data_IF_868627389675
#
_entry.id   IF_868627389675
#
_cell.length_a   1.000
_cell.length_b   1.000
_cell.length_c   1.000
_cell.angle_alpha   90.00
_cell.angle_beta   90.00
_cell.angle_gamma   90.00
#
_symmetry.space_group_name_H-M   'P 1'
#
loop_
_entity.id
_entity.type
_entity.pdbx_description
1 polymer ?
#
# COMPACT_ATOMS: atom_id res chain seq x y z
N UNK A 1 4.98 -0.73 7.50
CA UNK A 1 4.08 -0.70 9.11
C UNK A 1 2.57 -0.56 8.92
N UNK A 2 1.81 -1.59 8.76
CA UNK A 2 0.74 -1.55 8.83
C UNK A 2 0.12 -0.09 9.45
N UNK A 3 -1.43 -0.03 8.99
CA UNK A 3 -2.02 1.27 9.13
C UNK A 3 -2.94 0.65 11.05
N UNK A 4 -2.92 -0.20 11.09
CA UNK A 4 -3.39 -1.04 12.36
C UNK A 4 -1.84 -0.90 13.01
N UNK A 5 -0.62 -1.31 13.05
CA UNK A 5 0.36 -1.38 13.88
C UNK A 5 0.53 0.48 14.26
N UNK A 6 0.77 1.31 13.34
CA UNK A 6 0.72 2.60 13.68
C UNK A 6 -0.50 3.23 14.64
N UNK A 7 -1.69 2.73 14.51
CA UNK A 7 -2.54 3.20 15.58
C UNK A 7 -2.64 2.26 17.41
N UNK A 8 -1.47 1.07 17.01
CA UNK A 8 -1.42 0.61 18.63
C UNK A 8 -0.19 1.81 18.87
N UNK A 9 0.71 1.53 18.56
CA UNK A 9 1.58 2.75 18.64
C UNK A 9 1.31 3.83 19.43
N UNK A 10 0.29 4.22 18.35
CA UNK A 10 -0.47 5.66 19.04
C UNK A 10 -0.56 5.47 20.43
N UNK A 11 -1.64 4.15 20.33
CA UNK A 11 -2.45 3.85 21.39
C UNK A 11 -1.33 3.81 22.61
N UNK A 12 -0.31 3.19 22.74
CA UNK A 12 0.78 2.85 23.48
C UNK A 12 1.30 4.06 24.30
N UNK A 13 1.40 5.07 22.82
CA UNK A 13 1.93 6.21 23.47
C UNK A 13 1.30 7.20 24.31
N UNK A 14 0.16 7.35 23.97
CA UNK A 14 -1.18 7.83 24.76
C UNK A 14 -1.04 6.87 26.29
N UNK A 15 -0.97 6.14 26.03
CA UNK A 15 -1.14 5.20 27.27
C UNK A 15 -0.14 5.13 28.34
N UNK A 16 1.39 5.68 27.96
CA UNK A 16 2.44 5.93 29.09
C UNK A 16 2.24 7.24 29.07
N UNK A 17 2.01 8.34 28.45
CA UNK A 17 2.00 9.28 28.53
C UNK A 17 0.70 9.49 30.02
N UNK A 18 -0.38 9.33 29.94
CA UNK A 18 -1.56 8.87 30.99
C UNK A 18 -0.93 8.33 32.33
N UNK A 19 -0.99 7.37 31.97
CA UNK A 19 0.59 6.56 33.63
C UNK A 19 1.50 7.31 33.80
N UNK A 20 2.40 8.10 33.62
CA UNK A 20 2.86 9.76 33.74
C UNK A 20 2.26 10.34 34.42
N UNK A 21 1.20 11.01 33.71
CA UNK A 21 0.44 12.48 34.32
C UNK A 21 -0.42 11.50 35.41
N UNK A 22 -0.90 10.50 35.78
CA UNK A 22 -1.12 10.00 37.30
C UNK A 22 -0.67 9.67 37.76
N UNK A 23 0.48 9.34 37.71
CA UNK A 23 1.71 8.86 38.81
C UNK A 23 2.27 10.61 39.02
N UNK A 24 2.20 11.70 38.75
CA UNK A 24 2.71 12.55 38.56
C UNK A 24 1.63 13.18 39.52
N UNK A 25 0.56 12.72 39.55
CA UNK A 25 -0.69 13.57 40.50
C UNK A 25 -0.61 13.07 41.77
N UNK A 26 -0.20 11.87 41.85
CA UNK A 26 0.06 10.82 42.60
C UNK A 26 0.53 11.19 43.78
N UNK A 27 1.42 11.61 42.99
CA UNK A 27 3.13 11.98 44.06
C UNK A 27 3.09 13.35 44.62
N UNK A 28 2.54 14.13 43.57
CA UNK A 28 2.14 15.69 44.52
C UNK A 28 1.11 15.52 45.23
N UNK A 29 0.01 14.85 45.42
CA UNK A 29 -1.14 14.80 46.81
C UNK A 29 -0.29 13.79 47.39
N UNK A 30 0.22 12.82 47.56
CA UNK A 30 0.50 11.58 48.90
C UNK A 30 2.33 11.88 49.09
N UNK A 31 3.61 12.48 48.38
CA UNK A 31 4.39 12.36 48.33
C UNK A 31 5.26 13.48 47.94
N UNK A 32 4.88 14.70 48.55
CA UNK A 32 5.41 16.19 47.72
C UNK A 32 7.00 15.65 47.73
N UNK A 33 8.13 15.22 48.78
CA UNK A 33 9.64 15.48 48.95
C UNK A 33 9.95 14.89 47.60
N UNK A 34 9.01 13.98 47.00
CA UNK A 34 9.68 13.41 45.66
C UNK A 34 9.43 13.74 44.50
N UNK A 35 8.74 15.01 44.00
CA UNK A 35 8.19 15.67 42.91
C UNK A 35 9.53 16.03 42.74
N UNK A 36 10.46 16.27 42.82
CA UNK A 36 11.56 17.19 42.22
C UNK A 36 12.69 15.90 41.55
N UNK A 37 12.50 14.73 42.14
CA UNK A 37 13.26 13.58 41.83
C UNK A 37 12.20 12.70 40.39
N UNK A 38 10.81 12.86 40.60
CA UNK A 38 10.10 12.61 39.35
C UNK A 38 9.63 13.72 38.41
N UNK A 39 10.03 15.06 38.61
CA UNK A 39 10.31 15.96 37.72
C UNK A 39 11.99 15.85 36.45
N UNK A 40 12.56 15.28 37.38
CA UNK A 40 13.90 15.18 36.81
C UNK A 40 13.70 13.79 35.86
N UNK A 41 12.49 12.84 35.45
CA UNK A 41 12.51 11.47 35.28
C UNK A 41 11.38 12.24 33.86
N UNK A 42 10.92 13.02 33.28
CA UNK A 42 9.86 14.01 32.72
C UNK A 42 10.15 13.75 31.66
N UNK A 43 11.81 14.44 31.47
CA UNK A 43 12.25 14.44 29.91
C UNK A 43 12.49 13.08 29.40
N UNK A 44 12.65 12.38 30.17
CA UNK A 44 12.46 10.45 29.78
C UNK A 44 11.33 9.90 29.30
N UNK A 45 10.57 10.70 29.76
CA UNK A 45 8.92 9.49 29.49
C UNK A 45 8.60 10.39 28.43
N UNK A 46 9.01 11.76 28.32
CA UNK A 46 8.31 12.40 26.66
C UNK A 46 9.31 11.71 25.75
N UNK A 47 10.83 11.87 25.89
CA UNK A 47 11.63 11.76 24.79
C UNK A 47 11.10 10.25 24.32
N UNK A 48 11.29 9.42 25.00
CA UNK A 48 11.53 7.53 24.12
C UNK A 48 10.31 7.63 23.49
N UNK A 49 8.80 7.45 24.25
CA UNK A 49 7.66 7.83 23.50
C UNK A 49 7.22 8.61 21.52
N UNK A 50 7.88 9.54 22.40
CA UNK A 50 7.95 10.64 21.25
C UNK A 50 8.80 10.50 20.11
N UNK A 51 9.76 9.85 20.46
CA UNK A 51 11.16 9.00 19.29
C UNK A 51 10.54 7.80 18.82
N UNK A 52 9.77 7.31 19.41
CA UNK A 52 9.20 5.66 18.55
C UNK A 52 7.92 6.09 18.00
N UNK A 53 7.37 6.99 18.25
CA UNK A 53 6.36 7.65 17.30
C UNK A 53 6.52 8.42 16.30
N UNK A 54 7.55 8.94 16.33
CA UNK A 54 8.20 10.14 15.15
C UNK A 54 8.54 9.02 14.09
N UNK A 55 9.79 7.58 14.93
CA UNK A 55 10.28 6.79 13.42
C UNK A 55 8.92 5.88 13.37
N UNK A 56 7.93 5.46 14.06
CA UNK A 56 6.97 5.13 13.37
C UNK A 56 6.09 5.65 12.14
N UNK A 57 5.90 7.11 12.48
CA UNK A 57 5.16 7.35 11.08
C UNK A 57 6.19 8.20 10.40
N UNK A 58 7.79 8.14 10.05
CA UNK A 58 8.58 8.26 9.46
C UNK A 58 8.04 6.94 8.24
N UNK A 59 8.44 5.11 8.94
CA UNK A 59 8.21 4.63 8.35
C UNK A 59 7.12 4.24 7.49
N UNK A 60 6.00 4.90 7.83
CA UNK A 60 4.92 4.85 7.22
C UNK A 60 4.46 5.68 6.25
N UNK A 61 5.13 7.23 6.19
CA UNK A 61 5.24 8.23 5.47
C UNK A 61 6.12 7.82 4.24
N UNK A 62 7.70 6.74 4.25
CA UNK A 62 8.60 6.56 3.28
C UNK A 62 7.58 5.55 2.57
N UNK A 63 6.90 4.56 3.35
CA UNK A 63 6.23 3.24 3.11
C UNK A 63 5.55 3.73 1.58
N UNK A 64 4.31 5.01 1.85
CA UNK A 64 3.24 5.41 0.88
C UNK A 64 4.01 5.95 -0.51
N UNK A 65 5.23 6.64 0.03
CA UNK A 65 5.90 7.87 -1.11
C UNK A 65 6.64 6.75 -1.84
N UNK A 66 6.86 5.58 -1.96
CA UNK A 66 7.68 4.25 -2.45
C UNK A 66 6.77 3.85 -3.08
N UNK A 67 5.51 3.59 -2.11
CA UNK A 67 4.02 2.92 -3.27
C UNK A 67 3.57 4.01 -4.82
N UNK A 68 3.56 5.06 -3.62
CA UNK A 68 3.19 5.99 -4.67
C UNK A 68 4.39 6.17 -6.03
N UNK A 69 5.83 5.91 -6.00
CA UNK A 69 6.64 5.81 -6.68
C UNK A 69 6.31 4.78 -7.86
N UNK A 70 6.24 3.76 -7.18
CA UNK A 70 5.57 2.38 -7.85
C UNK A 70 4.25 2.59 -8.97
N UNK A 71 3.19 3.16 -8.84
CA UNK A 71 2.29 2.84 -8.87
C UNK A 71 1.79 3.32 -10.12
N UNK A 72 2.66 4.62 -10.73
CA UNK A 72 2.30 4.79 -12.09
C UNK A 72 3.06 3.59 -13.17
N UNK A 73 3.88 3.05 -12.88
CA UNK A 73 4.24 1.69 -13.39
C UNK A 73 3.63 0.51 -13.06
N UNK A 74 2.86 -0.11 -12.24
CA UNK A 74 2.05 -0.80 -12.22
C UNK A 74 0.52 -0.35 -13.24
N UNK A 75 0.05 0.68 -13.02
CA UNK A 75 -1.03 1.56 -13.68
C UNK A 75 -0.58 1.48 -15.06
N UNK A 76 0.17 1.69 -15.59
CA UNK A 76 0.72 1.03 -16.94
C UNK A 76 1.02 -0.38 -17.46
N UNK A 77 1.33 -0.66 -16.69
CA UNK A 77 1.23 -2.10 -16.77
C UNK A 77 0.02 -3.23 -17.20
N UNK A 78 -0.80 -3.01 -15.89
CA UNK A 78 -2.09 -3.37 -16.23
C UNK A 78 -2.99 -2.70 -17.60
N UNK A 79 -2.48 -1.63 -17.74
CA UNK A 79 -3.80 -0.80 -18.94
C UNK A 79 -2.97 -1.04 -20.17
N UNK A 80 -1.50 -1.59 -19.77
CA UNK A 80 -1.12 -1.91 -21.69
C UNK A 80 -1.36 -3.19 -21.75
N UNK A 81 -1.99 -4.14 -20.68
CA UNK A 81 -1.87 -5.51 -21.14
C UNK A 81 -3.54 -5.60 -21.53
N UNK A 82 -4.31 -4.39 -21.12
CA UNK A 82 -5.76 -4.41 -21.54
C UNK A 82 -5.83 -3.73 -23.22
N UNK A 83 -4.61 -2.67 -23.25
CA UNK A 83 -4.65 -2.03 -24.26
C UNK A 83 -4.13 -3.13 -25.91
N UNK A 84 -3.32 -4.23 -25.54
CA UNK A 84 -2.57 -5.20 -26.13
C UNK A 84 -4.17 -6.20 -26.96
N UNK A 85 -5.07 -6.81 -26.03
CA UNK A 85 -5.93 -7.25 -26.73
C UNK A 85 -6.81 -6.87 -27.46
N UNK A 86 -6.62 -5.17 -27.90
CA UNK A 86 -7.37 -4.38 -28.89
C UNK A 86 -6.61 -4.88 -30.70
N UNK A 87 -5.12 -5.15 -30.33
CA UNK A 87 -4.00 -5.20 -31.68
C UNK A 87 -4.98 -6.25 -32.44
N UNK A 88 -5.00 -6.17 -33.35
CA UNK A 88 -5.30 -7.13 -34.58
C UNK A 88 -3.96 -8.20 -34.95
N UNK A 89 -2.78 -7.76 -35.34
CA UNK A 89 -2.04 -8.05 -35.84
C UNK A 89 -0.21 -7.59 -34.35
N UNK A 90 -0.37 -8.01 -33.55
CA UNK A 90 0.70 -7.84 -32.74
C UNK A 90 1.67 -8.43 -33.35
N UNK A 91 3.07 -7.72 -32.79
CA UNK A 91 4.29 -7.61 -32.89
C UNK A 91 5.19 -8.22 -31.89
N UNK A 92 6.28 -9.14 -32.06
CA UNK A 92 7.38 -9.55 -30.89
C UNK A 92 7.46 -8.12 -30.13
N UNK A 93 7.63 -7.11 -30.58
CA UNK A 93 8.28 -6.10 -29.75
C UNK A 93 7.19 -5.65 -28.65
N UNK A 94 6.24 -5.27 -29.52
CA UNK A 94 5.33 -4.87 -28.27
C UNK A 94 4.50 -6.41 -27.81
N UNK A 95 4.56 -7.36 -27.59
CA UNK A 95 4.31 -8.34 -26.74
C UNK A 95 5.23 -8.17 -25.70
N UNK A 96 6.61 -8.08 -26.09
CA UNK A 96 7.24 -8.62 -24.91
C UNK A 96 7.46 -6.91 -24.29
N UNK A 97 7.00 -5.86 -24.68
CA UNK A 97 6.93 -4.56 -23.95
C UNK A 97 6.09 -4.81 -22.81
N UNK A 98 5.21 -5.31 -23.19
CA UNK A 98 3.87 -5.59 -22.21
C UNK A 98 4.46 -6.37 -21.14
N UNK A 99 4.70 -8.00 -22.01
CA UNK A 99 5.50 -9.26 -20.56
C UNK A 99 6.54 -8.41 -19.99
N UNK A 100 7.50 -7.27 -19.97
CA UNK A 100 8.60 -7.12 -19.55
C UNK A 100 7.92 -6.13 -18.15
N UNK A 101 7.03 -4.93 -18.92
CA UNK A 101 5.96 -4.40 -18.09
C UNK A 101 5.07 -5.23 -16.81
N UNK A 102 4.80 -6.14 -16.92
CA UNK A 102 4.07 -7.05 -16.09
C UNK A 102 4.88 -7.85 -15.32
N UNK A 103 6.41 -8.22 -15.37
CA UNK A 103 7.46 -8.50 -14.75
C UNK A 103 7.45 -7.76 -13.69
N UNK A 104 8.19 -6.61 -14.71
CA UNK A 104 8.89 -5.54 -13.51
C UNK A 104 7.88 -5.31 -12.46
N UNK A 105 6.18 -4.61 -12.59
CA UNK A 105 5.51 -4.26 -11.75
C UNK A 105 5.25 -5.29 -11.14
N UNK A 106 5.20 -7.09 -11.24
CA UNK A 106 5.01 -7.94 -10.06
C UNK A 106 6.24 -7.73 -9.09
N UNK A 107 7.55 -7.63 -9.30
CA UNK A 107 8.45 -7.37 -8.77
C UNK A 107 8.78 -6.37 -8.14
N UNK A 108 8.25 -5.47 -8.09
CA UNK A 108 7.98 -4.07 -7.47
C UNK A 108 7.42 -4.64 -6.81
N UNK A 109 6.03 -4.86 -7.15
CA UNK A 109 5.16 -5.25 -5.47
C UNK A 109 5.48 -6.51 -5.08
N UNK A 110 6.61 -7.14 -4.82
CA UNK A 110 7.13 -8.09 -3.99
C UNK A 110 8.19 -7.47 -3.10
N UNK A 111 8.73 -6.51 -3.63
CA UNK A 111 9.83 -5.76 -2.80
C UNK A 111 9.38 -5.04 -1.80
N UNK A 112 7.62 -4.33 -2.12
CA UNK A 112 6.81 -3.83 -1.33
C UNK A 112 5.58 -4.26 -0.60
N UNK A 113 5.32 -5.85 -0.54
CA UNK A 113 4.12 -6.54 0.08
C UNK A 113 4.75 -7.86 0.33
N UNK A 114 4.62 -8.48 1.44
CA UNK A 114 5.15 -9.85 2.02
C UNK A 114 3.98 -10.65 1.09
N UNK A 115 4.12 -11.99 1.34
CA UNK A 115 3.78 -12.89 0.67
C UNK A 115 2.35 -13.34 2.13
N UNK A 116 1.25 -13.94 1.95
CA UNK A 116 0.22 -14.02 2.76
C UNK A 116 -0.16 -15.26 2.39
N UNK A 117 -0.20 -16.37 3.35
CA UNK A 117 -0.29 -17.62 3.42
C UNK A 117 0.14 -18.61 2.48
N UNK A 118 1.68 -18.12 1.58
CA UNK A 118 2.03 -18.74 0.54
C UNK A 118 1.83 -17.85 -0.72
N UNK A 119 0.36 -17.08 -0.61
CA UNK A 119 0.28 -16.32 -2.15
C UNK A 119 0.64 -15.17 -2.39
N UNK A 120 1.05 -14.35 -3.14
CA UNK A 120 1.44 -13.48 -3.66
C UNK A 120 0.73 -12.33 -3.36
N UNK A 121 0.96 -11.44 -3.05
CA UNK A 121 0.58 -9.97 -2.66
C UNK A 121 -0.65 -9.62 -3.08
N UNK A 122 -0.34 -9.35 -4.42
CA UNK A 122 -1.47 -9.33 -5.93
C UNK A 122 -1.21 -10.16 -6.99
N UNK A 123 -2.11 -11.29 -6.40
CA UNK A 123 -2.07 -12.42 -7.01
C UNK A 123 -2.72 -12.03 -8.84
N UNK A 124 -3.71 -10.78 -8.17
CA UNK A 124 -4.07 -10.67 -9.57
C UNK A 124 -3.68 -10.29 -11.03
N UNK A 125 -1.95 -9.79 -10.47
CA UNK A 125 -1.25 -9.10 -11.34
C UNK A 125 -0.27 -10.51 -12.03
N UNK A 126 -0.24 -11.28 -11.31
CA UNK A 126 0.65 -12.77 -12.08
C UNK A 126 -0.39 -13.23 -12.76
N UNK A 127 -1.90 -13.28 -12.42
CA UNK A 127 -2.59 -14.20 -13.07
C UNK A 127 -2.82 -12.96 -15.11
N UNK A 128 -2.34 -11.94 -14.59
CA UNK A 128 -2.14 -11.26 -16.17
C UNK A 128 -1.24 -12.09 -17.06
N UNK A 129 0.06 -12.00 -16.47
CA UNK A 129 0.79 -12.35 -16.92
C UNK A 129 1.25 -13.92 -17.17
N UNK A 130 -0.10 -14.44 -16.47
CA UNK A 130 -0.28 -15.99 -16.90
C UNK A 130 -0.92 -16.15 -17.73
N UNK A 131 -1.80 -15.27 -18.61
CA UNK A 131 -2.34 -15.20 -19.30
C UNK A 131 -2.25 -14.53 -20.75
N UNK A 132 -0.68 -13.60 -20.32
CA UNK A 132 0.22 -13.08 -21.82
C UNK A 132 1.00 -14.33 -21.88
N UNK A 133 1.69 -15.56 -20.86
CA UNK A 133 2.76 -16.65 -21.01
C UNK A 133 1.95 -17.32 -21.79
N UNK A 134 0.51 -18.04 -21.21
CA UNK A 134 -0.49 -18.62 -22.77
C UNK A 134 -0.40 -18.55 -24.16
N UNK A 135 0.34 -17.53 -24.33
CA UNK A 135 -0.11 -17.25 -26.01
C UNK A 135 1.23 -16.29 -26.42
N UNK A 136 2.36 -16.73 -25.41
CA UNK A 136 3.40 -16.46 -26.20
C UNK A 136 4.59 -16.71 -27.09
N UNK A 137 3.84 -18.04 -27.58
CA UNK A 137 4.22 -18.57 -28.96
C UNK A 137 4.36 -17.94 -30.11
N UNK A 138 2.17 -17.75 -30.26
CA UNK A 138 1.34 -17.43 -31.08
C UNK A 138 1.19 -15.10 -30.99
N UNK A 139 1.44 -15.13 -29.74
CA UNK A 139 1.16 -13.91 -29.57
C UNK A 139 0.11 -13.00 -29.99
N UNK A 140 -1.24 -13.89 -29.84
CA UNK A 140 -2.40 -13.73 -30.30
C UNK A 140 -3.29 -14.71 -28.84
N UNK A 141 -4.63 -13.69 -28.90
CA UNK A 141 -5.53 -14.05 -27.74
C UNK A 141 -6.38 -15.38 -28.97
N UNK A 142 -6.63 -16.16 -28.95
CA UNK A 142 -7.83 -16.39 -30.04
C UNK A 142 -8.84 -16.03 -29.46
N UNK A 143 -9.56 -15.53 -28.07
CA UNK A 143 -10.70 -14.58 -27.85
C UNK A 143 -10.38 -13.50 -27.52
N UNK A 144 -10.15 -12.51 -28.04
CA UNK A 144 -9.45 -11.33 -27.92
C UNK A 144 -10.67 -10.11 -26.70
N UNK A 145 -11.67 -10.62 -27.15
CA UNK A 145 -12.89 -9.97 -26.48
C UNK A 145 -12.44 -10.38 -24.75
N UNK A 146 -12.97 -12.08 -24.68
CA UNK A 146 -12.69 -12.94 -23.64
C UNK A 146 -11.28 -12.68 -22.77
N UNK A 147 -10.51 -12.52 -23.38
CA UNK A 147 -9.09 -12.15 -22.87
C UNK A 147 -9.06 -10.44 -22.15
N UNK A 148 -10.16 -9.70 -23.02
CA UNK A 148 -10.11 -8.34 -22.20
C UNK A 148 -10.91 -8.46 -21.04
N UNK A 149 -11.78 -9.14 -20.83
CA UNK A 149 -12.80 -8.64 -19.93
C UNK A 149 -12.22 -9.38 -18.73
N UNK A 150 -11.48 -10.62 -18.84
CA UNK A 150 -10.42 -10.97 -17.82
C UNK A 150 -9.77 -10.05 -17.26
N UNK A 151 -8.66 -9.97 -18.63
CA UNK A 151 -7.41 -9.48 -17.86
C UNK A 151 -8.08 -8.06 -17.30
N UNK A 152 -9.19 -7.14 -17.24
CA UNK A 152 -9.84 -6.28 -17.24
C UNK A 152 -10.33 -6.26 -15.67
N UNK A 153 -10.93 -7.46 -15.64
CA UNK A 153 -11.56 -7.82 -14.10
C UNK A 153 -10.28 -7.87 -12.90
N UNK A 154 -9.36 -8.65 -13.58
CA UNK A 154 -8.30 -8.89 -12.83
C UNK A 154 -6.92 -7.74 -12.59
N UNK A 155 -7.23 -6.78 -13.58
CA UNK A 155 -6.51 -5.61 -13.44
C UNK A 155 -7.52 -4.77 -12.25
N UNK A 156 -8.89 -4.66 -12.60
CA UNK A 156 -9.68 -3.87 -11.36
C UNK A 156 -9.40 -4.42 -9.75
N UNK A 157 -9.67 -5.88 -9.57
CA UNK A 157 -9.44 -6.64 -8.09
C UNK A 157 -7.56 -5.92 -7.94
N UNK A 158 -6.68 -5.90 -8.67
CA UNK A 158 -5.55 -5.85 -8.47
C UNK A 158 -5.33 -4.44 -8.00
N UNK A 159 -5.76 -2.91 -8.55
CA UNK A 159 -6.18 -1.57 -8.28
C UNK A 159 -6.69 -1.53 -6.89
N UNK A 160 -7.84 -2.76 -7.06
CA UNK A 160 -8.39 -2.28 -5.59
C UNK A 160 -8.08 -2.69 -4.19
N UNK A 161 -7.37 -3.66 -4.25
CA UNK A 161 -6.15 -4.10 -3.27
C UNK A 161 -5.06 -3.75 -2.97
N UNK A 162 -4.87 -2.92 -4.14
CA UNK A 162 -3.04 -1.84 -3.73
C UNK A 162 -3.84 -0.53 -3.42
N UNK A 163 -5.13 0.02 -4.26
CA UNK A 163 -5.61 1.41 -3.54
C UNK A 163 -5.98 1.50 -2.18
N UNK A 164 -6.56 0.30 -0.96
CA UNK A 164 -6.43 -0.19 0.02
C UNK A 164 -5.64 0.76 0.91
N UNK A 165 -4.04 -0.08 0.63
CA UNK A 165 -2.99 0.58 1.18
C UNK A 165 -2.66 2.06 1.27
N UNK A 166 -2.83 2.70 0.26
CA UNK A 166 -3.21 3.89 0.09
C UNK A 166 -3.68 4.48 1.14
N UNK A 167 -3.50 5.67 2.02
CA UNK A 167 -3.83 6.73 3.03
C UNK A 167 -4.59 7.94 2.60
N UNK A 168 -6.01 7.49 1.74
CA UNK A 168 -6.53 8.39 1.09
C UNK A 168 -7.92 9.40 1.51
N UNK A 169 -7.26 10.50 1.44
CA UNK A 169 -8.43 11.37 2.24
C UNK A 169 -9.89 11.40 1.17
N UNK A 170 -11.10 11.47 1.81
CA UNK A 170 -12.03 11.73 1.45
C UNK A 170 -12.29 12.95 0.69
N UNK A 171 -12.49 12.94 -0.65
CA UNK A 171 -12.93 13.88 -1.44
C UNK A 171 -14.33 14.89 -0.68
N UNK A 172 -14.29 16.68 -0.59
CA UNK A 172 -15.34 16.87 -0.15
C UNK A 172 -16.45 17.40 -0.84
N UNK A 173 -16.53 17.25 -2.12
CA UNK A 173 -16.97 17.24 -3.11
C UNK A 173 -17.21 16.11 -3.95
N UNK A 174 -18.33 15.11 -4.47
CA UNK A 174 -18.02 14.42 -5.19
C UNK A 174 -19.05 15.07 -6.82
N UNK A 175 -18.07 14.91 -7.88
CA UNK A 175 -17.71 15.41 -9.00
C UNK A 175 -18.39 13.53 -10.01
N UNK A 176 -19.62 13.30 -10.46
CA UNK A 176 -19.68 12.44 -11.44
C UNK A 176 -20.23 13.00 -12.68
N UNK A 177 -19.96 12.26 -13.87
CA UNK A 177 -19.99 13.31 -15.02
C UNK A 177 -21.38 12.97 -15.13
N UNK A 178 -22.31 13.70 -15.60
CA UNK A 178 -23.72 13.85 -16.02
C UNK A 178 -23.72 12.54 -16.92
N UNK A 179 -23.76 11.30 -17.26
CA UNK A 179 -24.22 9.99 -18.41
C UNK A 179 -25.75 11.00 -18.70
N UNK A 180 -26.19 11.74 -19.68
CA UNK A 180 -27.29 11.48 -20.39
C UNK A 180 -27.85 10.30 -20.64
N UNK A 181 -28.85 9.91 -20.01
CA UNK A 181 -29.40 8.43 -20.39
C UNK A 181 -29.85 8.70 -22.26
#
# INVERSE_FOLDING_TARGET
MRRKDLARLVLMVVTIYSLAIIGGLIILIGFPDYLGKYMSLVPFIVAIPAAVLTSGFQRRSSYIKTLQGVWPGVVKAGRSAIDYTYIKNPNYEQFNKVILSLSTSIDLLRMLFKNIGGFYPVESMKSIYEEFDRIRDSMKFKSPEGARNRISGLWHQARDAILEEFDRVVPKKYDAPDYIK
#
